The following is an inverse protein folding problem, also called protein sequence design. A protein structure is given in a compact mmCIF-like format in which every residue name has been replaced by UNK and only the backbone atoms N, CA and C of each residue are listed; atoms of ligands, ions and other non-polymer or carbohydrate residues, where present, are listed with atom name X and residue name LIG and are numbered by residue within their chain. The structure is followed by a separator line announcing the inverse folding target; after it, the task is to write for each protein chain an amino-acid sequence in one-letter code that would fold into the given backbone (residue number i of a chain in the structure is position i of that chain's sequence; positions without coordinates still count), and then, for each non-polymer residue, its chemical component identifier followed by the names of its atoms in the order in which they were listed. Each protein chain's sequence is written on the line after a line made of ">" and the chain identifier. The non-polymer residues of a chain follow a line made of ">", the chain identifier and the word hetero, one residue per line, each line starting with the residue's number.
data_IF_329099420945
#
_entry.id   IF_329099420945
#
_cell.length_a   1.000
_cell.length_b   1.000
_cell.length_c   1.000
_cell.angle_alpha   90.00
_cell.angle_beta   90.00
_cell.angle_gamma   90.00
#
_symmetry.space_group_name_H-M   'P 1'
#
loop_
_entity.id
_entity.type
_entity.pdbx_description
1 polymer ?
#
# COMPACT_ATOMS: atom_id res chain seq x y z
N UNK A 1 -3.21 17.64 -8.30
CA UNK A 1 -2.26 17.82 -6.81
C UNK A 1 -3.01 18.13 -6.30
N UNK A 2 -4.48 18.52 -6.56
CA UNK A 2 -5.64 19.39 -5.76
C UNK A 2 -6.53 18.69 -4.97
N UNK A 3 -6.70 17.18 -4.90
CA UNK A 3 -7.33 15.76 -5.08
C UNK A 3 -6.67 15.30 -3.46
N UNK A 4 -5.45 15.05 -3.05
CA UNK A 4 -4.71 14.09 -2.29
C UNK A 4 -4.29 15.01 -1.40
N UNK A 5 -4.67 16.27 -0.37
CA UNK A 5 -5.01 17.04 0.34
C UNK A 5 -6.38 16.43 1.26
N UNK A 6 -7.61 16.07 0.04
CA UNK A 6 -9.13 16.45 0.72
C UNK A 6 -8.78 14.98 1.35
N UNK A 7 -8.40 13.95 1.78
CA UNK A 7 -8.51 12.90 2.34
C UNK A 7 -7.55 13.56 4.33
N UNK A 8 -8.46 12.94 4.91
CA UNK A 8 -8.27 13.46 6.33
C UNK A 8 -6.79 12.68 6.86
N UNK A 9 -6.46 10.85 6.30
CA UNK A 9 -5.49 10.34 5.97
C UNK A 9 -4.18 10.84 5.83
N UNK A 10 -4.11 12.05 4.73
CA UNK A 10 -3.14 12.05 4.36
C UNK A 10 -2.79 13.85 4.45
N UNK A 11 -3.70 14.39 5.46
CA UNK A 11 -3.36 15.68 6.15
C UNK A 11 -2.51 15.28 7.41
N UNK A 12 -2.61 14.42 7.68
CA UNK A 12 -1.60 13.66 9.05
C UNK A 12 -0.41 13.45 8.26
N UNK A 13 0.48 13.32 7.46
CA UNK A 13 1.57 13.24 6.80
C UNK A 13 2.66 14.42 6.58
N UNK A 14 4.01 14.28 6.37
CA UNK A 14 5.11 14.82 6.13
C UNK A 14 3.97 16.18 5.20
N UNK A 15 3.98 17.03 4.56
CA UNK A 15 3.90 18.17 3.74
C UNK A 15 5.33 17.33 2.13
N UNK A 16 6.63 17.34 2.34
CA UNK A 16 7.78 16.93 1.55
C UNK A 16 7.43 15.40 1.09
N UNK A 17 6.50 14.84 2.24
CA UNK A 17 6.32 13.13 1.47
C UNK A 17 5.06 13.34 0.75
N UNK A 18 3.92 14.31 1.65
CA UNK A 18 2.79 14.16 0.25
C UNK A 18 3.19 14.88 -0.87
N UNK A 19 4.04 15.88 -1.17
CA UNK A 19 4.58 16.10 -2.28
C UNK A 19 5.44 14.68 -3.24
N UNK A 20 5.67 13.87 -2.60
CA UNK A 20 6.65 13.05 -3.01
C UNK A 20 5.46 11.95 -3.89
N UNK A 21 4.14 11.99 -3.54
CA UNK A 21 3.30 11.13 -4.07
C UNK A 21 2.99 11.25 -5.66
N UNK A 22 3.20 9.53 -5.74
CA UNK A 22 2.79 10.24 -7.17
C UNK A 22 1.32 9.28 -7.85
N UNK A 23 0.63 8.53 -7.14
CA UNK A 23 -0.30 7.67 -6.74
C UNK A 23 -0.38 7.48 -5.48
N UNK A 24 -2.01 7.35 -4.89
CA UNK A 24 -2.52 7.12 -3.95
C UNK A 24 -3.62 6.31 -4.10
N UNK A 25 -4.15 5.19 -3.34
CA UNK A 25 -5.31 4.31 -3.53
C UNK A 25 -5.50 4.74 -1.71
N UNK A 26 -6.80 4.69 -1.72
CA UNK A 26 -7.65 4.79 -0.32
C UNK A 26 -8.44 3.61 -0.68
N UNK A 27 -8.63 2.50 0.48
CA UNK A 27 -9.59 1.76 0.62
C UNK A 27 -9.91 1.00 2.11
N UNK A 28 -10.68 0.04 2.14
CA UNK A 28 -11.36 -0.17 3.05
C UNK A 28 -12.73 0.10 3.05
N UNK A 29 -13.41 -0.22 4.18
CA UNK A 29 -14.40 0.15 4.05
C UNK A 29 -14.84 1.14 5.36
N UNK A 30 -14.07 1.74 5.75
CA UNK A 30 -13.92 2.93 6.37
C UNK A 30 -13.16 4.06 5.47
N UNK A 31 -12.60 3.74 4.73
CA UNK A 31 -11.97 4.44 4.24
C UNK A 31 -10.50 5.02 4.97
N UNK A 32 -9.88 3.93 5.58
CA UNK A 32 -8.87 4.73 6.95
C UNK A 32 -7.72 4.23 6.73
N UNK A 33 -7.53 3.09 4.88
CA UNK A 33 -6.28 2.52 4.57
C UNK A 33 -5.75 2.94 3.23
N UNK A 34 -4.71 3.60 3.01
CA UNK A 34 -4.20 3.50 1.54
C UNK A 34 -2.72 3.19 1.82
N UNK A 35 -2.63 3.03 -0.51
CA UNK A 35 -1.58 2.16 -0.27
C UNK A 35 -0.77 3.81 -1.20
N UNK A 36 0.45 4.02 -0.65
CA UNK A 36 0.83 5.60 -1.56
C UNK A 36 2.07 5.05 -2.60
N UNK A 37 2.56 5.56 -3.81
CA UNK A 37 3.23 5.03 -4.72
C UNK A 37 4.10 6.32 -5.06
N UNK A 38 4.99 6.49 -4.65
CA UNK A 38 5.92 8.01 -4.56
C UNK A 38 6.72 8.26 -6.15
N UNK A 39 7.12 8.81 -6.48
CA UNK A 39 8.06 9.46 -7.42
C UNK A 39 9.37 8.67 -7.60
N UNK A 40 10.03 7.99 -6.89
CA UNK A 40 11.07 7.40 -6.33
C UNK A 40 11.16 5.99 -6.08
N UNK A 41 9.65 5.65 -6.48
CA UNK A 41 9.39 4.62 -6.78
C UNK A 41 9.18 3.34 -5.56
N UNK A 42 8.86 4.26 -4.63
CA UNK A 42 9.02 3.60 -3.36
C UNK A 42 7.82 3.41 -3.15
N UNK A 43 7.01 2.42 -2.06
CA UNK A 43 5.19 1.65 -2.21
C UNK A 43 5.65 1.80 -0.44
N UNK A 44 4.22 2.69 -0.09
CA UNK A 44 3.97 2.43 1.41
C UNK A 44 2.61 2.32 1.57
N UNK A 45 2.40 1.52 2.81
CA UNK A 45 0.71 1.32 3.23
C UNK A 45 0.88 2.07 4.64
N UNK A 46 -0.48 2.71 4.13
CA UNK A 46 -1.05 3.09 6.06
C UNK A 46 -2.18 2.54 6.39
N UNK A 47 -2.48 2.89 7.42
CA UNK A 47 -3.88 2.50 7.86
C UNK A 47 -4.07 2.01 9.24
N UNK A 48 -4.87 1.48 10.08
CA UNK A 48 -4.95 1.46 11.55
C UNK A 48 -5.16 -0.25 12.00
N UNK A 49 -6.19 -1.24 10.71
CA UNK A 49 -5.90 -2.32 11.47
C UNK A 49 -6.02 -3.57 10.06
N UNK A 50 -5.46 -2.91 8.68
CA UNK A 50 -4.89 -3.77 7.51
C UNK A 50 -3.77 -3.77 7.53
N UNK A 51 -3.26 -2.67 7.73
CA UNK A 51 -1.34 -2.62 7.68
C UNK A 51 -0.55 -4.55 8.25
N UNK A 52 -1.07 -5.08 8.61
CA UNK A 52 -0.98 -6.11 9.14
C UNK A 52 -1.04 -6.71 8.17
N UNK A 53 -1.62 -6.70 6.88
CA UNK A 53 -1.60 -7.18 5.69
C UNK A 53 -0.41 -7.20 4.72
N UNK A 54 0.52 -5.78 5.18
CA UNK A 54 1.25 -5.34 4.79
C UNK A 54 2.91 -5.48 5.26
N UNK A 55 2.49 -6.21 6.38
CA UNK A 55 4.03 -6.61 7.04
C UNK A 55 4.60 -5.30 8.75
N UNK A 56 3.26 -4.32 8.60
CA UNK A 56 3.20 -3.05 9.06
C UNK A 56 2.57 -3.39 10.55
N UNK A 57 3.20 -2.96 11.44
CA UNK A 57 2.55 -2.97 12.79
C UNK A 57 1.27 -2.37 13.39
N UNK A 58 0.21 -2.91 13.41
CA UNK A 58 -1.04 -2.31 13.52
C UNK A 58 -0.61 -0.67 14.52
N UNK A 59 -1.55 0.10 14.08
CA UNK A 59 -1.89 1.63 15.05
C UNK A 59 -0.52 2.09 14.92
N UNK A 60 -0.03 2.56 14.18
CA UNK A 60 0.74 3.83 12.98
C UNK A 60 0.34 4.37 12.25
N UNK A 61 0.06 5.86 11.86
CA UNK A 61 -0.84 6.99 11.26
C UNK A 61 0.77 7.11 10.69
N UNK A 62 2.05 6.37 10.50
CA UNK A 62 3.09 6.46 10.06
C UNK A 62 2.90 5.47 8.60
N UNK A 63 3.13 6.08 7.34
CA UNK A 63 3.60 5.26 6.05
C UNK A 63 4.63 4.48 6.59
N UNK A 64 4.66 3.25 6.05
CA UNK A 64 5.47 2.25 6.76
C UNK A 64 5.84 1.74 5.01
N UNK A 65 7.20 1.35 4.57
CA UNK A 65 7.66 1.04 2.87
C UNK A 65 7.58 -0.36 3.15
N UNK A 66 6.74 -0.58 2.14
CA UNK A 66 6.72 -2.05 1.55
C UNK A 66 8.17 -2.23 0.39
N UNK A 67 9.10 -3.00 1.02
CA UNK A 67 10.54 -3.40 0.56
C UNK A 67 10.01 -4.40 -0.98
N UNK A 68 9.23 -5.00 -0.74
CA UNK A 68 9.02 -6.03 -2.07
C UNK A 68 8.64 -5.32 -3.21
N UNK A 69 8.09 -4.53 -3.01
CA UNK A 69 7.19 -3.61 -4.52
C UNK A 69 7.94 -2.47 -4.58
N UNK A 70 8.91 -1.71 -3.85
CA UNK A 70 10.16 -1.07 -4.11
C UNK A 70 10.94 -0.70 -5.23
N UNK A 71 11.18 -0.16 -6.39
CA UNK A 71 11.90 -0.17 -7.26
C UNK A 71 11.18 -0.87 -8.56
N UNK A 72 10.36 -1.60 -8.31
CA UNK A 72 9.43 -2.59 -9.28
C UNK A 72 8.49 -1.83 -10.34
N UNK A 73 8.59 -0.35 -10.25
CA UNK A 73 7.87 0.47 -11.32
C UNK A 73 6.35 0.06 -11.68
N UNK A 74 5.68 -0.02 -10.28
CA UNK A 74 4.13 -0.34 -9.89
C UNK A 74 3.56 0.52 -11.28
N UNK A 75 2.79 -0.10 -11.95
CA UNK A 75 2.04 0.77 -12.72
C UNK A 75 0.82 0.70 -12.54
N UNK A 76 0.06 -0.32 -11.44
CA UNK A 76 -1.52 -0.39 -11.10
C UNK A 76 -1.62 -0.94 -10.10
N UNK A 77 -2.57 -0.92 -9.25
CA UNK A 77 -3.11 -1.18 -7.92
C UNK A 77 -4.43 -1.89 -8.14
N UNK A 78 -4.84 -3.26 -7.93
CA UNK A 78 -6.38 -3.30 -7.64
C UNK A 78 -6.23 -3.66 -6.40
N UNK A 79 -8.06 -3.76 -5.61
CA UNK A 79 -8.51 -3.82 -4.53
C UNK A 79 -10.21 -4.58 -4.49
N UNK A 80 -10.17 -5.44 -3.84
CA UNK A 80 -11.34 -6.39 -4.28
C UNK A 80 -12.01 -6.58 -3.05
N UNK A 81 -13.35 -7.30 -2.98
CA UNK A 81 -14.10 -7.48 -1.77
C UNK A 81 -13.10 -8.27 -0.81
N UNK A 82 -12.93 -8.53 0.17
CA UNK A 82 -12.23 -9.43 1.05
C UNK A 82 -10.88 -8.55 0.90
N UNK A 83 -9.59 -9.20 1.86
CA UNK A 83 -8.73 -8.77 2.06
C UNK A 83 -7.91 -9.21 0.84
N UNK A 84 -7.80 -8.72 -0.74
CA UNK A 84 -7.30 -8.81 -1.93
C UNK A 84 -6.08 -7.65 -2.42
N UNK A 85 -4.96 -7.62 -2.48
CA UNK A 85 -4.79 -6.74 -3.03
C UNK A 85 -3.74 -7.14 -4.26
N UNK A 86 -3.49 -6.41 -4.93
CA UNK A 86 -3.14 -6.68 -6.48
C UNK A 86 -2.08 -5.41 -6.45
N UNK A 87 -0.85 -5.24 -7.14
CA UNK A 87 -0.14 -4.63 -7.69
C UNK A 87 0.81 -4.94 -9.02
N UNK A 88 0.65 -4.38 -10.39
CA UNK A 88 0.62 -4.77 -11.66
C UNK A 88 2.28 -3.99 -11.91
N UNK A 89 3.29 -4.28 -12.05
CA UNK A 89 4.35 -3.80 -12.46
C UNK A 89 5.07 -3.62 -13.97
N UNK A 90 5.31 -2.71 -14.10
CA UNK A 90 5.91 -2.81 -15.62
C UNK A 90 6.32 -3.40 -16.45
N UNK A 91 7.08 -4.47 -16.08
CA UNK A 91 7.67 -5.71 -15.98
C UNK A 91 6.57 -6.67 -16.56
N UNK A 92 5.24 -6.43 -16.13
CA UNK A 92 4.61 -7.94 -15.70
C UNK A 92 4.31 -8.69 -15.01
N UNK A 93 4.96 -8.60 -13.63
CA UNK A 93 5.33 -9.21 -12.53
C UNK A 93 4.21 -8.37 -11.70
N UNK A 94 3.15 -9.56 -11.00
CA UNK A 94 2.05 -9.34 -10.34
C UNK A 94 2.43 -9.64 -9.17
N UNK A 95 1.64 -9.10 -8.15
CA UNK A 95 2.50 -9.02 -6.83
C UNK A 95 0.70 -9.08 -6.00
N UNK A 96 0.45 -10.31 -5.24
CA UNK A 96 -0.97 -9.82 -4.58
C UNK A 96 -0.26 -10.06 -3.00
N UNK A 97 -1.46 -10.18 -2.15
CA UNK A 97 -1.10 -10.17 -0.76
C UNK A 97 -2.81 -10.49 -0.43
N UNK A 98 -2.96 -12.04 0.78
CA UNK A 98 -4.46 -12.28 1.26
C UNK A 98 -4.32 -12.05 2.65
N UNK A 99 -5.20 -11.94 3.16
CA UNK A 99 -5.33 -12.24 4.75
C UNK A 99 -4.84 -13.33 5.50
N UNK A 100 -4.27 -13.34 6.63
CA UNK A 100 -3.79 -14.41 7.28
C UNK A 100 -4.12 -14.15 8.63
N UNK A 101 -5.37 -14.28 9.11
CA UNK A 101 -5.76 -13.52 10.75
C UNK A 101 -5.34 -14.46 11.78
N UNK A 102 -4.03 -15.41 11.39
CA UNK A 102 -3.42 -16.14 12.51
C UNK A 102 -2.09 -15.54 13.06
N UNK A 103 -2.09 -14.49 12.68
CA UNK A 103 -0.65 -13.85 13.64
C UNK A 103 0.53 -14.36 13.29
N UNK A 104 0.57 -14.96 12.38
CA UNK A 104 1.89 -15.50 11.61
C UNK A 104 2.91 -14.13 10.70
N UNK A 105 3.97 -13.36 11.81
CA UNK A 105 4.67 -12.60 11.13
C UNK A 105 5.79 -13.46 10.50
N UNK A 106 5.00 -13.88 9.33
CA UNK A 106 5.98 -14.46 8.01
C UNK A 106 5.42 -13.80 6.35
N UNK A 107 6.65 -13.04 6.33
CA UNK A 107 6.55 -12.11 4.84
C UNK A 107 6.20 -13.04 3.93
N UNK A 108 5.34 -14.37 4.10
CA UNK A 108 5.06 -15.59 3.10
C UNK A 108 3.99 -15.46 2.32
N UNK A 109 2.94 -14.35 2.51
CA UNK A 109 1.62 -14.59 1.30
C UNK A 109 1.96 -13.44 0.26
N UNK A 110 3.42 -13.01 0.07
CA UNK A 110 3.36 -11.90 -1.13
C UNK A 110 3.62 -13.27 -2.38
N UNK A 111 2.93 -13.49 -3.11
CA UNK A 111 2.82 -14.35 -4.29
C UNK A 111 3.49 -13.51 -5.11
N UNK A 112 4.36 -13.44 -5.95
CA UNK A 112 4.89 -13.18 -7.33
C UNK A 112 4.59 -13.75 -8.52
N UNK A 113 3.55 -13.85 -9.34
CA UNK A 113 3.14 -14.20 -9.98
C UNK A 113 3.69 -13.28 -11.65
N UNK A 114 4.78 -14.45 -11.82
CA UNK A 114 5.06 -14.28 -13.45
C UNK A 114 4.55 -14.98 -14.61
N UNK A 115 3.97 -13.49 -15.44
CA UNK A 115 3.30 -14.27 -16.71
C UNK A 115 4.35 -14.39 -17.69
#
# INVERSE_FOLDING_TARGET
>A
MSEIKRWTLLSLLDPEFVNNIKECIVFGSAGCEALIHTKDDQVYGLGTNYCCWLGVPSGSFEPLKIDLLCGKRIKQFAYGSGPHLLALSESGEVFAWRHNSFGQLEPQNCVQFNC
#
